data_IF_410211434455
#
_entry.id   IF_410211434455
#
_cell.length_a   1.000
_cell.length_b   1.000
_cell.length_c   1.000
_cell.angle_alpha   90.00
_cell.angle_beta   90.00
_cell.angle_gamma   90.00
#
_symmetry.space_group_name_H-M   'P 1'
#
loop_
_entity.id
_entity.type
_entity.pdbx_description
1 polymer ?
#
# COMPACT_ATOMS: atom_id res chain seq x y z
N UNK A 1 14.13 9.93 19.26
CA UNK A 1 14.49 8.45 18.07
C UNK A 1 16.14 8.53 18.15
N UNK A 2 16.91 7.86 18.20
CA UNK A 2 17.57 7.15 18.41
C UNK A 2 18.80 7.85 17.01
N UNK A 3 19.89 8.24 17.60
CA UNK A 3 20.49 9.18 16.48
C UNK A 3 21.36 8.12 15.91
N UNK A 4 21.54 6.99 16.17
CA UNK A 4 22.77 6.86 14.74
C UNK A 4 21.64 5.67 14.21
N UNK A 5 21.86 5.47 12.74
CA UNK A 5 21.21 4.61 11.83
C UNK A 5 20.60 3.09 11.73
N UNK A 6 21.75 2.60 12.46
CA UNK A 6 21.86 1.25 12.85
C UNK A 6 21.09 0.95 14.21
N UNK A 7 21.35 1.70 14.93
CA UNK A 7 20.01 1.55 16.39
C UNK A 7 18.60 1.91 15.94
N UNK A 8 18.21 2.90 14.49
CA UNK A 8 17.09 2.85 14.38
C UNK A 8 16.60 1.44 13.32
N UNK A 9 17.89 1.03 12.71
CA UNK A 9 17.11 -0.54 12.04
C UNK A 9 17.09 -1.34 12.98
N UNK A 10 17.35 -1.51 13.77
CA UNK A 10 17.38 -2.49 15.25
C UNK A 10 15.51 -2.09 15.81
N UNK A 11 15.52 -0.96 15.74
CA UNK A 11 14.36 -0.51 16.75
C UNK A 11 13.05 -0.78 15.41
N UNK A 12 13.38 -0.84 14.46
CA UNK A 12 12.52 -1.35 13.31
C UNK A 12 11.93 -2.75 13.23
N UNK A 13 13.30 -3.49 13.45
CA UNK A 13 13.05 -5.06 13.47
C UNK A 13 12.12 -5.59 14.76
N UNK A 14 12.35 -4.45 15.83
CA UNK A 14 11.48 -5.13 17.11
C UNK A 14 10.40 -4.63 16.88
N UNK A 15 9.65 -4.05 15.98
CA UNK A 15 8.49 -3.67 15.96
C UNK A 15 7.15 -5.02 16.00
N UNK A 16 7.89 -5.45 14.79
CA UNK A 16 6.78 -6.93 14.48
C UNK A 16 8.08 -8.11 14.22
N UNK A 17 7.93 -9.22 15.06
CA UNK A 17 8.57 -10.02 15.39
C UNK A 17 7.44 -11.69 14.87
N UNK A 18 7.84 -12.07 13.48
CA UNK A 18 7.43 -13.28 13.54
C UNK A 18 7.73 -14.43 14.29
N UNK A 19 6.48 -15.20 14.70
CA UNK A 19 6.19 -16.55 15.80
C UNK A 19 6.55 -17.43 15.13
N UNK A 20 7.31 -17.88 14.57
CA UNK A 20 7.79 -19.15 13.98
C UNK A 20 7.08 -20.18 14.04
N UNK A 21 6.73 -20.70 14.75
CA UNK A 21 5.45 -21.97 15.49
C UNK A 21 4.46 -21.64 14.65
N UNK A 22 3.80 -20.46 14.56
CA UNK A 22 2.54 -20.71 13.59
C UNK A 22 2.80 -19.98 12.01
N UNK A 23 3.93 -19.10 12.02
CA UNK A 23 4.70 -19.04 10.54
C UNK A 23 5.18 -20.09 9.51
N UNK A 24 5.37 -21.06 9.85
CA UNK A 24 6.00 -22.23 9.47
C UNK A 24 4.92 -22.82 8.16
N UNK A 25 5.33 -22.78 7.08
CA UNK A 25 4.46 -23.72 6.36
C UNK A 25 2.86 -22.98 6.17
N UNK A 26 2.79 -21.88 6.41
CA UNK A 26 1.53 -21.48 6.46
C UNK A 26 1.41 -20.33 5.43
N UNK A 27 0.37 -20.34 4.93
CA UNK A 27 -0.26 -19.18 3.83
C UNK A 27 -0.92 -17.97 5.06
N UNK A 28 -0.91 -16.90 4.94
CA UNK A 28 -1.13 -16.02 5.68
C UNK A 28 -1.27 -14.85 4.93
N UNK A 29 -2.70 -14.32 5.27
CA UNK A 29 -3.34 -13.24 4.66
C UNK A 29 -2.93 -11.86 5.63
N UNK A 30 -2.30 -10.60 5.08
CA UNK A 30 -2.33 -9.09 6.03
C UNK A 30 -3.30 -8.41 5.63
N UNK A 31 -3.93 -8.08 6.55
CA UNK A 31 -5.04 -6.90 6.76
C UNK A 31 -4.25 -5.66 7.34
N UNK A 32 -4.22 -4.84 6.52
CA UNK A 32 -3.71 -3.68 6.79
C UNK A 32 -4.92 -2.12 6.45
N UNK A 33 -4.58 -1.00 7.26
CA UNK A 33 -5.55 0.09 6.67
C UNK A 33 -4.88 0.11 5.09
N UNK A 34 -3.85 0.85 5.05
CA UNK A 34 -3.45 1.40 3.80
C UNK A 34 -1.86 1.17 3.14
N UNK A 35 -1.61 1.52 1.99
CA UNK A 35 0.10 1.45 1.87
C UNK A 35 0.27 2.59 0.93
N UNK A 36 0.96 3.60 1.92
CA UNK A 36 1.71 4.87 1.67
C UNK A 36 2.77 4.66 0.71
N UNK A 37 3.60 4.26 1.42
CA UNK A 37 5.32 4.00 0.88
C UNK A 37 5.73 2.23 0.39
N UNK A 38 5.02 1.39 1.42
CA UNK A 38 5.10 -0.06 1.33
C UNK A 38 6.85 -0.40 1.73
N UNK A 39 7.09 0.03 2.34
CA UNK A 39 8.51 0.02 2.48
C UNK A 39 8.76 -0.86 3.72
N UNK A 40 8.18 -0.50 5.02
CA UNK A 40 8.04 -1.86 6.48
C UNK A 40 7.59 -2.86 6.11
N UNK A 41 6.34 -2.74 4.65
CA UNK A 41 5.54 -4.36 4.37
C UNK A 41 6.85 -5.17 3.79
N UNK A 42 7.68 -4.41 3.00
CA UNK A 42 8.74 -5.79 2.23
C UNK A 42 9.83 -6.19 3.35
N UNK A 43 10.15 -5.31 4.40
CA UNK A 43 10.64 -5.86 5.56
C UNK A 43 10.12 -6.70 6.18
N UNK A 44 8.64 -6.37 6.64
CA UNK A 44 8.24 -7.71 7.32
C UNK A 44 7.56 -8.83 6.08
N UNK A 45 7.57 -8.81 5.06
CA UNK A 45 7.04 -9.96 3.89
C UNK A 45 8.72 -10.91 4.12
N UNK A 46 9.83 -10.42 4.01
CA UNK A 46 11.10 -10.67 4.37
C UNK A 46 10.81 -11.51 5.43
N UNK A 47 11.04 -11.01 6.50
CA UNK A 47 10.95 -11.84 8.05
C UNK A 47 10.15 -12.96 8.17
N UNK A 48 8.85 -12.67 7.23
CA UNK A 48 8.18 -13.92 7.48
C UNK A 48 8.04 -14.96 6.34
N UNK A 49 8.97 -14.75 5.79
CA UNK A 49 9.58 -15.45 4.56
C UNK A 49 10.44 -16.04 4.96
N UNK A 50 11.64 -15.81 5.71
CA UNK A 50 12.69 -16.29 6.70
C UNK A 50 11.71 -17.28 7.62
N UNK A 51 10.74 -16.90 8.49
CA UNK A 51 10.09 -17.47 9.61
C UNK A 51 9.57 -19.17 8.66
N UNK A 52 9.71 -19.38 6.95
CA UNK A 52 8.92 -20.24 6.73
C UNK A 52 7.88 -20.25 6.20
N UNK A 53 7.20 -19.05 5.64
CA UNK A 53 5.37 -18.44 5.36
C UNK A 53 5.64 -19.48 3.63
N UNK A 54 4.62 -19.99 3.58
CA UNK A 54 4.04 -20.68 2.34
C UNK A 54 4.02 -19.80 1.45
N UNK A 55 3.04 -19.17 1.51
CA UNK A 55 2.13 -18.12 0.89
C UNK A 55 1.79 -16.46 1.77
N UNK A 56 1.87 -15.73 1.18
CA UNK A 56 1.41 -14.15 1.53
C UNK A 56 0.85 -13.45 0.75
N UNK A 57 -0.31 -13.83 1.40
CA UNK A 57 -1.69 -12.14 0.95
C UNK A 57 -2.08 -11.19 1.44
N UNK A 58 -2.07 -10.06 0.89
CA UNK A 58 -2.33 -9.04 1.43
C UNK A 58 -3.72 -8.02 0.82
N UNK A 59 -4.28 -7.46 1.97
CA UNK A 59 -5.57 -6.65 1.59
C UNK A 59 -5.58 -5.96 2.05
N UNK A 60 -5.78 -4.52 1.90
CA UNK A 60 -6.10 -3.36 2.07
C UNK A 60 -7.29 -2.68 2.25
N UNK A 61 -7.33 -1.94 3.17
CA UNK A 61 -9.10 -1.14 3.68
C UNK A 61 -9.24 -0.37 3.26
N UNK A 62 -8.59 0.14 2.11
CA UNK A 62 -8.32 1.90 1.46
C UNK A 62 -8.50 1.16 -0.68
N UNK A 63 -9.06 2.36 -1.18
CA UNK A 63 -8.15 2.11 -2.14
C UNK A 63 -6.82 2.23 -2.53
N UNK A 64 -6.09 2.29 -3.55
CA UNK A 64 -4.59 3.10 -3.51
C UNK A 64 -4.68 4.47 -3.82
N UNK A 65 -3.38 5.07 -2.64
CA UNK A 65 -3.48 6.01 -2.46
C UNK A 65 -2.49 6.88 -3.93
N UNK A 66 -3.25 7.27 -5.05
CA UNK A 66 -2.57 7.61 -6.22
C UNK A 66 -2.61 9.28 -6.09
N UNK A 67 -2.87 9.99 -5.75
CA UNK A 67 -3.29 11.48 -5.31
C UNK A 67 -2.30 11.94 -3.70
N UNK A 68 -1.12 12.78 -3.51
CA UNK A 68 -1.06 13.97 -2.77
C UNK A 68 -1.82 14.15 -1.64
N UNK A 69 -2.14 13.81 -0.47
CA UNK A 69 -3.20 14.50 0.48
C UNK A 69 -3.01 16.45 0.43
N UNK A 70 -3.90 17.25 0.33
CA UNK A 70 -3.18 18.75 0.25
C UNK A 70 -3.54 18.72 2.01
N UNK A 71 -4.30 18.45 2.65
CA UNK A 71 -4.07 18.80 4.06
C UNK A 71 -3.19 17.97 4.78
N UNK A 72 -2.45 16.63 4.27
CA UNK A 72 -2.00 15.90 5.31
C UNK A 72 -0.78 15.33 4.39
N UNK A 73 0.35 15.52 5.04
CA UNK A 73 1.60 14.67 4.47
C UNK A 73 1.96 13.94 4.83
N UNK A 74 1.23 12.70 3.72
CA UNK A 74 1.60 11.45 4.62
C UNK A 74 3.28 11.13 4.31
N UNK A 75 4.08 12.37 4.26
CA UNK A 75 5.31 11.65 3.76
C UNK A 75 6.02 13.38 4.17
N UNK A 76 7.72 13.07 4.30
CA UNK A 76 8.77 14.16 4.70
C UNK A 76 8.98 15.26 3.55
N UNK A 77 8.61 14.18 2.43
CA UNK A 77 8.67 15.00 1.06
C UNK A 77 7.39 15.42 0.45
N UNK A 78 6.73 16.59 -0.35
CA UNK A 78 5.87 16.51 -1.06
C UNK A 78 5.55 15.59 -2.00
N UNK A 79 6.81 14.79 -2.58
CA UNK A 79 6.57 14.03 -3.77
C UNK A 79 5.61 12.54 -3.91
N UNK A 80 5.14 12.62 -4.79
CA UNK A 80 3.92 11.81 -5.27
C UNK A 80 4.82 10.75 -5.88
N UNK A 81 6.04 10.22 -5.69
CA UNK A 81 6.88 9.40 -6.20
C UNK A 81 7.31 8.88 -4.84
N UNK A 82 6.81 9.10 -3.49
CA UNK A 82 6.48 8.36 -2.62
C UNK A 82 5.64 7.60 -2.30
N UNK A 83 4.73 7.42 -3.03
CA UNK A 83 3.66 7.08 -2.88
C UNK A 83 3.42 5.24 -3.84
N UNK A 84 3.30 4.04 -3.30
CA UNK A 84 3.73 2.81 -4.11
C UNK A 84 3.23 2.80 -5.48
N UNK A 85 1.74 3.21 -5.37
CA UNK A 85 1.15 3.44 -6.57
C UNK A 85 1.70 4.04 -7.78
N UNK A 86 1.99 5.01 -7.31
CA UNK A 86 2.80 5.76 -7.96
C UNK A 86 4.22 5.35 -8.52
N UNK A 87 5.28 4.90 -7.96
CA UNK A 87 5.74 4.05 -8.47
C UNK A 87 6.09 3.19 -9.32
N UNK A 88 4.64 2.44 -8.63
CA UNK A 88 4.22 1.02 -10.14
C UNK A 88 3.90 1.71 -10.98
N UNK A 89 2.93 2.96 -10.88
CA UNK A 89 2.55 3.43 -12.74
C UNK A 89 4.19 4.00 -13.50
N UNK A 90 4.99 4.55 -12.48
CA UNK A 90 6.53 4.91 -13.57
C UNK A 90 6.90 3.48 -13.66
N UNK A 91 7.34 2.60 -13.14
CA UNK A 91 7.54 1.62 -13.35
C UNK A 91 7.04 0.76 -14.63
N UNK A 92 5.89 1.12 -14.76
CA UNK A 92 4.93 0.03 -15.88
C UNK A 92 5.19 1.29 -17.40
N UNK A 93 5.09 2.80 -17.02
CA UNK A 93 4.62 3.59 -18.01
C UNK A 93 6.14 4.71 -18.57
N UNK A 94 7.38 4.26 -17.49
CA UNK A 94 8.04 5.27 -17.28
C UNK A 94 7.80 7.21 -16.76
N UNK A 95 6.63 7.17 -17.13
CA UNK A 95 6.29 8.82 -16.43
C UNK A 95 4.98 8.60 -15.58
N UNK A 96 4.93 9.52 -14.83
CA UNK A 96 3.65 10.16 -13.87
C UNK A 96 2.76 10.10 -14.51
N UNK A 97 2.68 9.75 -16.21
CA UNK A 97 1.08 10.13 -16.93
C UNK A 97 -0.18 9.39 -16.82
N UNK A 98 -1.40 9.64 -17.29
CA UNK A 98 -2.66 9.02 -17.42
C UNK A 98 -2.67 7.86 -16.17
N UNK A 99 -2.71 9.03 -14.86
CA UNK A 99 -3.36 8.60 -13.69
C UNK A 99 -4.70 8.00 -14.14
N UNK A 100 -5.68 8.38 -14.24
CA UNK A 100 -6.44 8.37 -14.57
C UNK A 100 -7.07 6.96 -15.18
N UNK A 101 -6.07 6.26 -15.66
CA UNK A 101 -6.37 4.66 -16.28
C UNK A 101 -6.46 3.94 -15.04
N UNK A 102 -5.98 4.18 -14.41
CA UNK A 102 -5.42 3.32 -13.14
C UNK A 102 -6.88 3.27 -12.00
N UNK A 103 -7.44 4.26 -11.97
CA UNK A 103 -8.50 4.57 -11.03
C UNK A 103 -9.62 3.67 -11.11
N UNK A 104 -9.88 2.79 -12.25
CA UNK A 104 -11.46 2.32 -12.30
C UNK A 104 -10.57 0.63 -11.89
N UNK A 105 -11.07 -0.64 -10.94
CA UNK A 105 -11.07 -1.21 -10.25
C UNK A 105 -10.50 -2.50 -11.19
N UNK A 106 -11.28 -2.51 -12.25
CA UNK A 106 -11.66 -3.66 -13.12
C UNK A 106 -10.74 -3.24 -14.12
N UNK A 107 -9.76 -2.42 -14.30
CA UNK A 107 -9.28 -2.05 -15.81
C UNK A 107 -8.03 -3.10 -15.71
N UNK A 108 -7.27 -3.35 -17.11
CA UNK A 108 -6.28 -4.07 -16.90
C UNK A 108 -4.94 -3.34 -16.16
N UNK A 109 -4.78 -1.81 -16.58
CA UNK A 109 -3.79 -0.96 -16.02
C UNK A 109 -4.06 -0.67 -14.11
N UNK A 110 -4.93 -0.96 -13.80
CA UNK A 110 -5.34 -1.29 -12.33
C UNK A 110 -4.54 -2.38 -11.94
N UNK A 111 -5.18 -3.44 -12.69
CA UNK A 111 -4.32 -5.09 -11.97
C UNK A 111 -3.03 -5.13 -12.16
N UNK A 112 -2.29 -4.55 -13.44
CA UNK A 112 -0.78 -4.19 -13.94
C UNK A 112 -0.29 -3.66 -12.57
N UNK A 113 -0.52 -2.38 -12.39
CA UNK A 113 -0.34 -1.25 -11.18
C UNK A 113 -0.46 -1.93 -9.67
N UNK A 114 -1.23 -3.06 -9.26
CA UNK A 114 -1.54 -3.95 -7.77
C UNK A 114 -0.37 -5.05 -8.08
N UNK A 115 -0.49 -5.48 -9.62
CA UNK A 115 0.82 -6.57 -9.52
C UNK A 115 2.43 -6.68 -9.40
N UNK A 116 2.44 -5.02 -9.56
CA UNK A 116 3.82 -4.46 -9.23
C UNK A 116 3.67 -3.91 -8.04
N UNK A 117 2.82 -3.59 -7.19
CA UNK A 117 3.32 -2.93 -5.34
C UNK A 117 3.34 -4.60 -5.18
N UNK A 118 2.56 -5.64 -5.23
CA UNK A 118 2.75 -6.87 -4.82
C UNK A 118 3.98 -7.30 -4.96
N UNK A 119 4.41 -7.24 -5.79
CA UNK A 119 5.48 -7.85 -6.28
C UNK A 119 6.79 -7.23 -5.47
N UNK A 120 6.47 -5.25 -5.67
CA UNK A 120 7.69 -5.06 -5.12
C UNK A 120 7.66 -4.51 -3.12
N UNK A 121 6.66 -5.14 -2.86
CA UNK A 121 6.54 -5.58 -1.53
C UNK A 121 6.76 -7.23 -0.80
N UNK A 122 6.89 -8.21 -2.23
CA UNK A 122 7.32 -9.58 -1.90
C UNK A 122 5.90 -10.54 -1.94
N UNK A 123 4.61 -10.03 -1.93
CA UNK A 123 3.09 -10.52 -1.33
C UNK A 123 3.00 -11.42 -2.98
N UNK A 124 2.09 -12.60 -2.42
CA UNK A 124 1.59 -13.06 -3.71
C UNK A 124 0.45 -12.62 -4.31
N UNK A 125 -0.39 -12.14 -3.66
CA UNK A 125 -1.11 -11.40 -3.67
C UNK A 125 -1.41 -10.35 -3.07
N UNK A 126 -1.72 -9.10 -3.76
CA UNK A 126 -2.76 -8.12 -3.07
C UNK A 126 -3.95 -7.36 -3.79
N UNK A 127 -5.05 -7.13 -3.01
CA UNK A 127 -6.23 -6.57 -2.83
C UNK A 127 -6.25 -5.53 -2.53
N UNK A 128 -7.05 -4.06 -2.83
CA UNK A 128 -7.15 -3.24 -2.39
C UNK A 128 -9.14 -3.29 -2.28
N UNK A 129 -9.84 -2.61 -1.14
CA UNK A 129 -10.81 -2.14 -0.88
C UNK A 129 -11.43 -1.27 -2.17
N UNK A 130 -12.14 -1.58 -2.73
CA UNK A 130 -13.23 -0.61 -3.42
C UNK A 130 -13.35 0.38 -2.96
N UNK A 131 -13.63 1.50 -3.78
CA UNK A 131 -14.15 3.12 -3.21
C UNK A 131 -15.57 3.28 -2.60
N UNK A 132 -16.27 2.48 -3.80
CA UNK A 132 -17.63 2.26 -3.47
C UNK A 132 -17.99 1.31 -2.28
N UNK A 133 -17.31 0.52 -2.02
CA UNK A 133 -17.73 -0.27 -0.78
C UNK A 133 -17.25 0.74 0.34
N UNK A 134 -16.39 1.48 0.25
CA UNK A 134 -15.64 2.37 1.60
C UNK A 134 -16.25 3.10 1.75
N UNK A 135 -16.85 4.04 0.67
CA UNK A 135 -17.92 5.34 1.12
C UNK A 135 -19.15 4.47 1.72
N UNK A 136 -19.94 3.37 1.31
CA UNK A 136 -21.39 2.76 1.31
C UNK A 136 -20.56 1.91 2.89
N UNK A 137 -19.71 1.74 3.73
CA UNK A 137 -19.35 1.43 5.08
C UNK A 137 -18.92 2.08 5.27
N UNK A 138 -18.87 3.77 4.87
CA UNK A 138 -18.94 4.69 6.09
C UNK A 138 -20.35 5.32 5.90
N UNK A 139 -21.26 5.23 5.48
CA UNK A 139 -22.39 5.74 5.19
C UNK A 139 -22.75 7.02 4.99
N UNK A 140 -21.73 7.69 4.27
CA UNK A 140 -22.29 8.97 3.68
C UNK A 140 -22.26 8.97 2.69
N UNK A 141 -22.91 10.13 1.70
CA UNK A 141 -22.92 10.38 0.43
C UNK A 141 -21.40 10.65 -0.19
N UNK A 142 -20.64 10.58 -1.11
CA UNK A 142 -19.65 10.78 -1.32
C UNK A 142 -19.22 12.38 -2.11
N UNK A 143 -19.79 13.12 -1.66
CA UNK A 143 -20.22 14.58 -1.82
C UNK A 143 -20.24 15.44 -0.51
N UNK A 144 -20.07 14.53 0.35
CA UNK A 144 -20.06 14.89 1.68
C UNK A 144 -18.42 14.05 2.53
N UNK A 145 -17.67 13.22 2.18
CA UNK A 145 -16.22 13.15 2.15
C UNK A 145 -15.53 12.84 0.88
N UNK A 146 -14.27 13.38 1.34
CA UNK A 146 -12.64 13.67 0.62
C UNK A 146 -12.00 12.55 0.32
N UNK A 147 -12.10 11.82 -0.85
CA UNK A 147 -11.86 11.00 -1.74
C UNK A 147 -10.70 11.50 -2.17
N UNK A 148 -10.51 12.31 -2.34
CA UNK A 148 -9.04 13.21 -3.32
C UNK A 148 -7.94 12.27 -3.33
N UNK A 149 -7.44 11.38 -2.44
CA UNK A 149 -6.26 11.09 -2.23
C UNK A 149 -6.40 9.38 -3.12
N UNK A 150 -7.62 9.08 -3.16
CA UNK A 150 -7.91 8.02 -4.73
C UNK A 150 -8.49 8.14 -5.87
N UNK A 151 -8.92 9.06 -5.86
CA UNK A 151 -10.05 9.37 -7.01
C UNK A 151 -9.50 10.53 -7.89
N UNK A 152 -8.61 11.89 -6.81
CA UNK A 152 -8.45 13.29 -7.21
C UNK A 152 -10.08 13.75 -7.54
N UNK A 153 -10.82 13.48 -7.05
CA UNK A 153 -12.38 14.27 -7.39
C UNK A 153 -12.71 15.31 -6.28
N UNK A 154 -12.32 15.13 -5.86
CA UNK A 154 -12.54 16.44 -4.61
C UNK A 154 -11.89 17.63 -4.60
N UNK A 155 -12.52 18.70 -4.52
CA UNK A 155 -12.24 20.06 -4.62
C UNK A 155 -12.08 20.64 -3.83
N UNK A 156 -11.21 21.41 -3.39
CA UNK A 156 -11.19 22.06 -2.39
C UNK A 156 -11.21 24.07 -2.34
#
# INVERSE_FOLDING_TARGET
MPQKQEQRDIVAKMKLIPNKALTRGKTIIFLDDSIVRGTQMKDNTRDLREAGAARLHMRIACPPLLFPCHYLNFSQSRSTLELAARKAIVELEGSEKNIEDYLDPDSEKYKMMVGVIARNIGMDTLVYQRLQDLIEAIGLPKEKLCTHCWDGSSSF
#
